data_IF_908585496365
#
_entry.id   IF_908585496365
#
_cell.length_a   1.000
_cell.length_b   1.000
_cell.length_c   1.000
_cell.angle_alpha   90.00
_cell.angle_beta   90.00
_cell.angle_gamma   90.00
#
_symmetry.space_group_name_H-M   'P 1'
#
loop_
_entity.id
_entity.type
_entity.pdbx_description
1 polymer ?
#
# COMPACT_ATOMS: atom_id res chain seq x y z
N UNK A 1 -19.56 -33.10 15.83
CA UNK A 1 -18.55 -32.75 15.09
C UNK A 1 -18.78 -32.92 13.81
N UNK A 2 -18.62 -32.00 13.22
CA UNK A 2 -18.60 -31.56 11.75
C UNK A 2 -17.31 -30.75 11.59
N UNK A 3 -17.08 -31.93 10.30
CA UNK A 3 -15.85 -31.57 9.94
C UNK A 3 -16.22 -30.67 8.57
N UNK A 4 -15.80 -29.43 8.60
CA UNK A 4 -15.61 -28.73 7.59
C UNK A 4 -14.78 -28.58 6.52
N UNK A 5 -15.05 -29.93 5.47
CA UNK A 5 -14.16 -30.28 4.25
C UNK A 5 -13.96 -28.83 3.79
N UNK A 6 -13.28 -27.56 3.61
CA UNK A 6 -12.75 -26.67 2.77
C UNK A 6 -12.19 -27.42 2.08
N UNK A 7 -12.60 -27.60 0.79
CA UNK A 7 -12.29 -27.97 -0.51
C UNK A 7 -11.02 -26.94 -1.23
N UNK A 8 -9.62 -27.48 -1.22
CA UNK A 8 -8.66 -26.51 -1.74
C UNK A 8 -9.29 -25.80 -2.81
N UNK A 9 -9.47 -24.50 -2.93
CA UNK A 9 -9.75 -23.96 -4.61
C UNK A 9 -8.35 -24.08 -5.27
N UNK A 10 -8.06 -24.71 -6.36
CA UNK A 10 -6.61 -24.63 -7.30
C UNK A 10 -7.89 -23.52 -8.22
N UNK A 11 -6.78 -22.23 -7.82
CA UNK A 11 -6.81 -21.14 -8.82
C UNK A 11 -5.94 -21.38 -9.81
N UNK A 12 -6.17 -21.37 -11.31
CA UNK A 12 -5.42 -21.30 -12.58
C UNK A 12 -4.69 -19.46 -12.03
N UNK A 13 -3.39 -19.69 -11.77
CA UNK A 13 -2.80 -18.05 -11.60
C UNK A 13 -2.88 -17.21 -12.99
N UNK A 14 -2.76 -18.10 -13.96
CA UNK A 14 -2.66 -17.40 -15.42
C UNK A 14 -4.56 -16.37 -15.44
N UNK A 15 -5.56 -17.56 -15.13
CA UNK A 15 -6.86 -16.71 -15.21
C UNK A 15 -6.71 -15.56 -14.29
N UNK A 16 -6.57 -15.88 -12.88
CA UNK A 16 -6.42 -14.93 -11.95
C UNK A 16 -5.48 -13.58 -12.27
N UNK A 17 -4.41 -13.53 -12.43
CA UNK A 17 -3.89 -12.56 -13.29
C UNK A 17 -4.52 -11.71 -14.19
N UNK A 18 -5.19 -12.40 -15.23
CA UNK A 18 -5.90 -12.26 -16.18
C UNK A 18 -7.35 -10.93 -15.57
N UNK A 19 -7.39 -11.44 -14.67
CA UNK A 19 -8.95 -11.05 -13.77
C UNK A 19 -8.14 -9.70 -13.13
N UNK A 20 -6.87 -9.59 -12.71
CA UNK A 20 -6.64 -8.29 -11.91
C UNK A 20 -6.14 -7.55 -13.15
N UNK A 21 -6.22 -7.77 -14.19
CA UNK A 21 -5.78 -6.89 -15.04
C UNK A 21 -6.94 -6.50 -16.15
N UNK A 22 -7.72 -7.10 -16.12
CA UNK A 22 -8.94 -6.39 -16.38
C UNK A 22 -9.56 -5.73 -15.57
N UNK A 23 -10.01 -5.77 -14.39
CA UNK A 23 -10.39 -4.77 -13.21
C UNK A 23 -9.24 -3.45 -13.11
N UNK A 24 -7.58 -3.63 -13.44
CA UNK A 24 -7.00 -2.40 -13.17
C UNK A 24 -7.57 -1.72 -14.95
N UNK A 25 -7.86 -2.36 -16.22
CA UNK A 25 -8.16 -1.30 -16.89
C UNK A 25 -8.99 -0.71 -16.66
N UNK A 26 -10.82 -1.60 -16.45
CA UNK A 26 -11.67 -1.07 -15.64
C UNK A 26 -11.94 0.30 -15.28
N UNK A 27 -10.72 -0.06 -13.94
CA UNK A 27 -10.83 1.46 -13.31
C UNK A 27 -9.99 2.49 -13.90
N UNK A 28 -8.90 2.40 -14.76
CA UNK A 28 -7.92 3.08 -15.49
C UNK A 28 -9.61 3.99 -16.69
N UNK A 29 -10.41 3.36 -17.30
CA UNK A 29 -11.06 4.02 -18.04
C UNK A 29 -12.81 4.69 -16.94
N UNK A 30 -12.99 4.10 -16.59
CA UNK A 30 -13.99 4.79 -15.48
C UNK A 30 -13.12 6.02 -15.27
N UNK A 31 -12.06 6.18 -14.56
CA UNK A 31 -11.12 7.30 -13.75
C UNK A 31 -10.97 8.23 -15.11
N UNK A 32 -10.47 7.91 -16.38
CA UNK A 32 -10.54 9.04 -17.32
C UNK A 32 -11.95 9.48 -17.80
N UNK A 33 -12.91 8.58 -17.76
CA UNK A 33 -14.84 9.18 -18.19
C UNK A 33 -14.84 10.07 -17.34
N UNK A 34 -14.52 9.96 -15.55
CA UNK A 34 -14.90 10.59 -15.07
C UNK A 34 -14.19 11.90 -14.52
N UNK A 35 -12.87 11.68 -15.45
CA UNK A 35 -12.33 13.15 -15.03
C UNK A 35 -11.28 13.09 -16.41
N UNK A 36 -11.98 13.04 -17.41
CA UNK A 36 -11.95 13.61 -18.95
C UNK A 36 -10.46 15.23 -18.65
N UNK A 37 -10.75 15.75 -18.09
CA UNK A 37 -9.73 16.68 -18.29
C UNK A 37 -7.94 16.50 -17.81
N UNK A 38 -7.74 15.26 -17.13
CA UNK A 38 -6.41 14.94 -16.74
C UNK A 38 -5.78 14.79 -17.81
N UNK A 39 -6.28 14.50 -19.37
CA UNK A 39 -5.76 14.28 -20.51
C UNK A 39 -4.76 15.60 -20.81
N UNK A 40 -5.98 16.82 -20.55
CA UNK A 40 -5.01 17.97 -20.42
C UNK A 40 -4.38 18.54 -19.16
N UNK A 41 -3.86 17.64 -18.73
CA UNK A 41 -2.64 17.50 -17.10
C UNK A 41 -3.44 18.80 -16.00
N UNK A 42 -4.62 18.79 -15.93
CA UNK A 42 -5.64 19.11 -15.18
C UNK A 42 -5.50 18.32 -13.70
N UNK A 43 -5.61 18.48 -12.52
CA UNK A 43 -6.10 17.97 -11.36
C UNK A 43 -7.55 17.10 -11.81
N UNK A 44 -7.56 15.79 -11.18
CA UNK A 44 -9.02 15.46 -10.96
C UNK A 44 -9.99 15.82 -10.15
N UNK A 45 -11.21 16.25 -10.62
CA UNK A 45 -12.38 16.60 -10.20
C UNK A 45 -13.17 15.44 -9.05
N UNK A 46 -12.80 14.72 -8.93
CA UNK A 46 -12.72 12.94 -8.21
C UNK A 46 -11.60 12.47 -8.11
N UNK A 47 -11.60 11.79 -7.05
CA UNK A 47 -10.37 10.73 -6.88
C UNK A 47 -11.17 9.98 -5.88
N UNK A 48 -10.59 8.46 -6.76
CA UNK A 48 -11.38 7.16 -6.03
C UNK A 48 -10.73 7.06 -4.66
N UNK A 49 -11.69 6.44 -3.89
CA UNK A 49 -11.21 5.75 -2.91
C UNK A 49 -9.73 5.15 -2.84
N UNK A 50 -9.48 3.90 -3.70
CA UNK A 50 -7.87 3.52 -3.89
C UNK A 50 -6.68 4.09 -4.22
N UNK A 51 -7.01 5.46 -4.51
CA UNK A 51 -6.71 6.52 -5.35
C UNK A 51 -6.42 7.49 -4.27
N UNK A 52 -7.65 7.89 -3.18
CA UNK A 52 -7.07 8.94 -2.11
C UNK A 52 -6.36 8.16 -1.37
N UNK A 53 -4.98 8.55 -1.57
CA UNK A 53 -3.63 7.90 -0.21
C UNK A 53 -4.16 9.38 0.70
N UNK A 54 -4.66 9.26 2.17
CA UNK A 54 -4.49 10.07 3.26
C UNK A 54 -3.38 9.83 3.81
N UNK A 55 -2.69 11.19 4.11
CA UNK A 55 -1.15 11.17 4.74
C UNK A 55 -1.21 11.79 6.25
N UNK A 56 -0.56 11.45 7.20
CA UNK A 56 -1.02 11.92 8.93
C UNK A 56 0.77 12.12 9.08
N UNK A 57 1.12 12.81 9.58
CA UNK A 57 2.47 12.61 10.36
C UNK A 57 2.11 12.84 11.52
N UNK A 58 3.03 11.36 12.61
CA UNK A 58 2.88 11.65 13.60
C UNK A 58 4.13 11.19 14.22
N UNK A 59 4.28 11.25 15.93
CA UNK A 59 5.30 10.98 16.70
C UNK A 59 6.06 11.99 16.57
N UNK A 60 5.59 13.21 16.33
CA UNK A 60 6.57 14.62 16.18
C UNK A 60 7.56 14.10 14.95
N UNK A 61 6.71 13.67 13.58
CA UNK A 61 7.56 13.77 12.49
C UNK A 61 8.44 12.29 12.48
N UNK A 62 8.71 12.02 13.19
CA UNK A 62 9.02 10.30 13.37
C UNK A 62 8.71 9.19 12.64
N UNK A 63 7.63 9.36 12.23
CA UNK A 63 6.74 8.94 11.46
C UNK A 63 5.33 9.26 10.64
N UNK A 64 5.34 9.01 9.25
CA UNK A 64 4.31 9.21 8.39
C UNK A 64 3.24 8.05 8.33
N UNK A 65 2.32 8.29 8.22
CA UNK A 65 1.09 7.27 8.21
C UNK A 65 0.57 7.57 7.21
N UNK A 66 0.40 6.33 6.17
CA UNK A 66 -0.68 6.35 4.91
C UNK A 66 -1.78 5.86 5.23
N UNK A 67 -2.97 5.87 4.70
CA UNK A 67 -3.81 5.54 4.40
C UNK A 67 -4.72 5.20 3.05
N UNK A 68 -4.57 3.67 2.98
CA UNK A 68 -5.74 3.29 1.19
C UNK A 68 -6.36 2.72 1.84
N UNK A 69 -8.24 3.00 0.98
CA UNK A 69 -8.81 1.94 0.76
C UNK A 69 -8.66 1.05 -0.02
N UNK A 70 -7.95 0.50 -0.29
CA UNK A 70 -7.19 -0.65 -0.85
C UNK A 70 -6.47 -1.51 -0.26
N UNK A 71 -6.32 -2.71 -1.06
CA UNK A 71 -5.01 -3.64 -0.59
C UNK A 71 -4.27 -3.95 -1.99
N UNK A 72 -3.05 -4.39 -2.07
CA UNK A 72 -2.29 -4.60 -3.01
C UNK A 72 -2.40 -6.08 -3.44
N UNK A 73 -2.52 -6.59 -4.86
CA UNK A 73 -2.42 -7.78 -5.16
C UNK A 73 -2.15 -8.90 -4.17
N UNK A 74 -2.24 -10.16 -3.69
CA UNK A 74 -2.12 -11.23 -3.34
C UNK A 74 -0.77 -11.76 -4.18
N UNK A 75 -0.51 -11.76 -6.01
CA UNK A 75 0.61 -11.88 -6.56
C UNK A 75 1.61 -11.28 -6.15
N UNK A 76 2.76 -11.04 -5.74
CA UNK A 76 4.11 -10.53 -6.41
C UNK A 76 4.81 -10.54 -7.36
N UNK A 77 3.99 -11.06 -8.74
CA UNK A 77 3.97 -11.25 -10.32
C UNK A 77 2.75 -10.89 -10.58
N UNK A 78 2.35 -9.45 -10.08
CA UNK A 78 1.44 -8.56 -10.67
C UNK A 78 1.88 -7.43 -12.09
N UNK A 79 0.26 -7.30 -12.58
CA UNK A 79 0.78 -6.41 -13.75
C UNK A 79 1.10 -5.54 -13.73
N UNK A 80 2.38 -4.55 -14.43
CA UNK A 80 2.52 -3.74 -14.46
C UNK A 80 2.25 -2.33 -14.09
N UNK A 81 0.57 -2.30 -14.49
CA UNK A 81 -0.45 -1.16 -14.63
C UNK A 81 -0.71 -1.19 -12.92
N UNK A 82 -0.93 -2.38 -12.10
CA UNK A 82 -1.41 -2.19 -10.86
C UNK A 82 -0.13 -1.06 -9.93
N UNK A 83 0.78 -1.86 -10.39
CA UNK A 83 2.17 -1.45 -9.01
C UNK A 83 2.57 -0.45 -9.26
N UNK A 84 2.70 0.39 -11.24
CA UNK A 84 2.71 1.57 -11.43
C UNK A 84 1.71 2.55 -10.33
N UNK A 85 0.19 1.83 -10.32
CA UNK A 85 -0.81 2.69 -9.40
C UNK A 85 -0.35 2.94 -8.45
N UNK A 86 -0.05 2.24 -7.24
CA UNK A 86 0.35 2.40 -6.16
C UNK A 86 1.78 2.71 -5.62
N UNK A 87 2.75 2.33 -6.50
CA UNK A 87 3.75 3.51 -6.71
C UNK A 87 3.66 5.10 -6.87
N UNK A 88 2.95 5.15 -7.95
CA UNK A 88 2.68 6.46 -8.50
C UNK A 88 1.50 7.43 -6.80
N UNK A 89 0.67 6.95 -6.92
CA UNK A 89 -0.33 7.47 -5.78
C UNK A 89 0.67 7.60 -3.99
N UNK A 90 1.42 6.53 -3.59
CA UNK A 90 2.31 6.56 -2.66
C UNK A 90 3.61 7.61 -3.03
N UNK A 91 3.83 7.92 -3.57
CA UNK A 91 5.15 9.01 -4.28
C UNK A 91 4.29 10.50 -4.51
N UNK A 92 3.25 10.65 -5.13
CA UNK A 92 2.61 11.71 -5.00
C UNK A 92 1.92 12.55 -3.29
N UNK A 93 1.78 11.44 -2.71
CA UNK A 93 1.08 11.50 -0.84
C UNK A 93 2.30 11.76 -0.34
N UNK A 94 3.39 11.44 -0.21
CA UNK A 94 4.64 11.59 0.11
C UNK A 94 5.67 12.49 -0.20
N UNK A 95 4.94 12.87 -1.32
CA UNK A 95 5.57 14.19 -1.48
C UNK A 95 5.42 15.73 -1.85
N UNK A 96 3.90 15.77 -0.84
CA UNK A 96 3.30 16.33 -0.44
C UNK A 96 3.70 16.45 0.83
N UNK A 97 3.92 16.07 1.74
CA UNK A 97 4.68 15.58 2.94
C UNK A 97 5.87 15.81 3.13
N UNK A 98 6.95 15.26 1.98
CA UNK A 98 8.47 15.74 1.92
C UNK A 98 8.99 16.94 3.12
N UNK A 99 7.94 17.93 2.82
CA UNK A 99 8.54 19.31 3.21
C UNK A 99 8.73 19.36 4.82
N UNK A 100 8.39 18.46 5.50
CA UNK A 100 8.23 18.02 6.34
C UNK A 100 9.58 17.10 7.44
N UNK A 101 10.12 16.37 6.56
CA UNK A 101 10.12 14.57 6.86
C UNK A 101 11.10 14.54 6.26
N UNK A 102 12.14 14.22 6.57
CA UNK A 102 13.50 13.41 6.01
C UNK A 102 14.26 12.64 6.55
N UNK A 103 14.58 11.28 6.27
CA UNK A 103 14.86 9.98 6.87
C UNK A 103 15.84 9.79 6.47
N UNK A 104 17.62 9.26 7.20
CA UNK A 104 18.56 8.48 6.36
C UNK A 104 18.45 6.80 6.41
N UNK A 105 17.34 6.45 7.53
CA UNK A 105 17.00 5.01 7.52
C UNK A 105 15.44 5.11 8.22
N UNK A 106 14.87 4.13 7.13
CA UNK A 106 13.20 3.98 7.80
C UNK A 106 13.52 2.48 7.65
N UNK A 107 12.22 2.45 8.68
CA UNK A 107 11.34 1.00 8.95
C UNK A 107 9.95 1.18 8.55
N UNK A 108 9.62 0.17 7.52
CA UNK A 108 8.03 0.61 7.04
C UNK A 108 7.62 -0.67 7.66
N UNK A 109 6.38 -0.19 8.20
CA UNK A 109 5.28 -1.52 8.87
C UNK A 109 4.10 -0.95 8.00
N UNK A 110 3.36 -2.21 7.39
CA UNK A 110 1.94 -1.97 6.44
C UNK A 110 1.16 -3.18 7.50
N UNK A 111 0.19 -2.24 7.42
CA UNK A 111 -0.87 -3.17 8.01
C UNK A 111 -1.98 -3.16 6.99
N UNK A 112 -2.07 -4.41 7.16
CA UNK A 112 -3.61 -4.85 5.94
C UNK A 112 -4.71 -5.56 6.60
N UNK A 113 -5.58 -4.39 6.10
CA UNK A 113 -7.18 -4.83 6.42
C UNK A 113 -7.60 -5.58 4.95
N UNK A 114 -7.99 -6.88 5.24
CA UNK A 114 -8.35 -7.59 3.98
C UNK A 114 -9.67 -8.14 4.68
N UNK A 115 -10.57 -8.37 3.06
CA UNK A 115 -11.82 -9.23 3.18
C UNK A 115 -11.96 -10.45 3.00
N UNK A 116 -10.84 -10.99 3.48
CA UNK A 116 -10.80 -12.46 3.64
C UNK A 116 -9.79 -13.19 4.93
N UNK A 117 -10.38 -14.33 5.44
CA UNK A 117 -9.57 -14.49 6.47
C UNK A 117 -8.49 -16.12 6.00
N UNK A 118 -7.76 -16.23 7.34
CA UNK A 118 -6.66 -16.70 6.92
C UNK A 118 -5.86 -17.18 5.69
N UNK A 119 -5.24 -16.09 5.07
CA UNK A 119 -4.32 -16.29 3.85
C UNK A 119 -3.05 -15.38 4.06
N UNK A 120 -1.95 -15.81 3.64
CA UNK A 120 -0.98 -15.81 3.80
C UNK A 120 -0.60 -14.24 2.90
N UNK A 121 0.15 -13.48 3.55
CA UNK A 121 0.30 -11.93 3.95
C UNK A 121 0.97 -11.92 3.16
N UNK A 122 2.46 -12.37 3.44
CA UNK A 122 3.73 -12.48 2.78
C UNK A 122 3.55 -12.51 0.88
N UNK A 123 2.71 -13.14 0.30
CA UNK A 123 2.29 -13.31 -0.77
C UNK A 123 1.86 -11.96 -1.02
N UNK A 124 1.52 -11.03 -0.80
CA UNK A 124 1.33 -9.91 -0.68
C UNK A 124 1.99 -8.81 -2.18
N UNK A 125 2.26 -8.00 -2.99
CA UNK A 125 3.14 -7.11 -3.45
C UNK A 125 3.74 -5.75 -2.27
N UNK A 126 4.27 -5.70 -1.67
CA UNK A 126 4.95 -4.80 -1.16
C UNK A 126 5.61 -3.96 -2.18
N UNK A 127 6.50 -4.37 -2.55
CA UNK A 127 7.07 -3.58 -3.50
C UNK A 127 6.90 -2.47 -4.91
N UNK A 128 5.53 -2.26 -4.88
CA UNK A 128 4.93 -0.98 -4.79
C UNK A 128 4.87 0.20 -4.17
N UNK A 129 4.53 -0.27 -2.78
CA UNK A 129 5.11 0.38 -1.67
C UNK A 129 6.35 1.16 -1.52
N UNK A 130 7.60 0.37 -1.42
CA UNK A 130 8.67 0.73 -1.15
C UNK A 130 9.22 1.33 -1.94
N UNK A 131 9.05 1.13 -3.79
CA UNK A 131 8.96 1.66 -4.81
C UNK A 131 8.74 3.53 -4.69
N UNK A 132 7.00 3.63 -4.26
CA UNK A 132 6.37 4.83 -4.12
C UNK A 132 7.17 5.42 -2.96
N UNK A 133 7.89 4.95 -1.86
CA UNK A 133 8.68 5.54 -1.08
C UNK A 133 9.93 6.43 -1.26
N UNK A 134 10.55 4.98 -2.26
CA UNK A 134 11.80 5.85 -2.64
C UNK A 134 11.83 6.64 -3.69
N UNK A 135 10.75 6.93 -4.52
CA UNK A 135 10.52 7.82 -5.75
C UNK A 135 9.93 9.15 -5.73
N UNK A 136 9.41 9.38 -4.06
CA UNK A 136 8.78 10.78 -3.10
C UNK A 136 10.10 11.42 -2.51
N UNK A 137 11.18 10.58 -2.55
CA UNK A 137 13.00 10.89 -2.18
C UNK A 137 12.76 11.09 -0.79
N UNK A 138 11.86 10.06 -0.26
CA UNK A 138 11.91 10.48 1.63
C UNK A 138 13.55 9.59 2.39
N UNK A 139 13.87 8.86 0.84
CA UNK A 139 14.97 7.97 0.91
C UNK A 139 15.54 8.24 -0.28
N UNK A 140 16.73 7.42 -0.22
CA UNK A 140 18.12 7.67 -1.65
C UNK A 140 17.55 6.64 -2.68
N UNK A 141 17.42 5.16 -1.53
CA UNK A 141 16.99 3.85 -2.31
C UNK A 141 16.75 2.81 -1.67
N UNK A 142 16.06 1.88 -2.23
CA UNK A 142 15.33 1.05 -1.60
C UNK A 142 16.43 -0.49 -1.13
N UNK A 143 17.62 -0.58 -1.11
CA UNK A 143 18.52 -1.42 -0.58
C UNK A 143 18.10 -1.42 1.20
N UNK A 144 18.99 -2.56 1.36
CA UNK A 144 19.23 -2.87 2.93
C UNK A 144 19.36 -2.04 3.90
N UNK A 145 20.25 -0.92 3.30
CA UNK A 145 20.97 0.25 3.76
C UNK A 145 20.19 0.79 4.38
N UNK A 146 18.44 1.66 3.48
CA UNK A 146 17.77 2.19 3.81
C UNK A 146 17.08 2.07 4.50
N UNK A 147 16.21 0.77 4.04
CA UNK A 147 15.39 0.02 4.21
C UNK A 147 15.13 -1.19 4.85
N UNK A 148 14.46 -1.17 6.13
CA UNK A 148 13.86 -2.62 6.83
C UNK A 148 12.47 -2.62 6.79
N UNK A 149 11.68 -3.84 6.84
CA UNK A 149 9.78 -3.91 6.82
C UNK A 149 9.75 -4.93 7.53
N UNK A 150 8.31 -4.85 7.61
CA UNK A 150 7.10 -5.20 8.51
C UNK A 150 6.16 -5.71 8.13
N UNK A 151 4.95 -6.69 8.24
CA UNK A 151 3.58 -6.27 7.82
C UNK A 151 2.86 -7.33 9.55
N UNK A 152 1.68 -6.66 9.08
CA UNK A 152 0.57 -7.23 10.37
C UNK A 152 -0.62 -7.61 9.10
N UNK A 153 -1.48 -8.27 9.50
CA UNK A 153 -2.86 -8.45 8.95
C UNK A 153 -4.02 -8.73 9.62
N UNK A 154 -4.86 -8.34 9.36
CA UNK A 154 -6.52 -8.18 10.50
C UNK A 154 -7.71 -8.53 9.24
N UNK A 155 -8.93 -9.71 9.62
CA UNK A 155 -9.91 -9.37 8.71
C UNK A 155 -10.52 -7.95 8.85
N UNK A 156 -11.21 -7.99 7.62
CA UNK A 156 -11.63 -6.53 7.94
C UNK A 156 -13.09 -6.61 6.59
N UNK A 157 -14.37 -6.25 7.04
CA UNK A 157 -15.58 -6.15 5.99
C UNK A 157 -15.59 -4.42 5.18
N UNK A 158 -14.19 -3.58 5.95
CA UNK A 158 -14.13 -2.31 4.92
C UNK A 158 -12.37 -2.43 4.59
N UNK A 159 -11.91 -3.47 3.65
CA UNK A 159 -10.44 -3.46 2.98
C UNK A 159 -10.01 -2.33 2.66
N UNK A 160 -8.96 -1.79 3.74
CA UNK A 160 -7.64 -1.08 3.84
C UNK A 160 -6.06 -1.30 3.83
N UNK A 161 -5.55 -0.73 3.21
CA UNK A 161 -4.11 -0.74 3.84
C UNK A 161 -3.56 0.80 4.64
N UNK A 162 -3.05 0.47 5.50
CA UNK A 162 -2.37 1.47 6.37
C UNK A 162 -0.67 1.37 6.17
N UNK A 163 0.03 2.36 6.00
CA UNK A 163 1.47 2.15 5.75
C UNK A 163 2.17 2.91 7.10
N UNK A 164 3.06 2.76 7.54
CA UNK A 164 3.56 3.33 8.42
C UNK A 164 5.43 3.78 7.89
N UNK A 165 5.81 4.59 7.52
CA UNK A 165 7.45 5.08 7.28
C UNK A 165 7.77 5.85 8.71
N UNK A 166 8.60 4.59 9.33
CA UNK A 166 9.05 5.31 10.55
C UNK A 166 10.15 5.58 10.43
N UNK A 167 10.96 6.52 11.21
CA UNK A 167 12.18 7.09 11.10
C UNK A 167 13.20 6.34 11.69
N UNK A 168 14.00 5.37 10.91
CA UNK A 168 15.05 4.49 12.28
C UNK A 168 16.20 4.83 13.21
N UNK A 169 15.30 5.29 14.14
CA UNK A 169 15.92 5.54 15.26
C UNK A 169 16.04 4.97 16.43
N UNK A 170 15.98 5.40 17.86
CA UNK A 170 16.05 4.79 19.73
C UNK A 170 14.30 4.79 19.66
N UNK A 171 13.57 5.56 18.96
CA UNK A 171 12.23 5.40 19.37
C UNK A 171 11.16 4.65 18.33
N UNK A 172 12.20 3.84 17.42
CA UNK A 172 11.37 2.95 16.84
C UNK A 172 10.79 1.43 17.56
N UNK A 173 11.55 1.03 18.58
CA UNK A 173 10.32 -0.15 19.27
C UNK A 173 9.67 0.25 20.09
N UNK A 174 9.54 1.67 20.55
CA UNK A 174 8.41 2.54 21.27
C UNK A 174 7.20 2.37 19.97
N UNK A 175 7.36 2.97 19.43
CA UNK A 175 6.64 3.45 17.74
C UNK A 175 5.72 2.23 17.27
N UNK A 176 6.82 0.88 17.00
CA UNK A 176 6.29 -0.03 16.65
C UNK A 176 5.37 -1.13 17.81
N UNK A 177 5.47 -0.70 19.11
CA UNK A 177 4.50 -1.47 20.32
C UNK A 177 3.41 -0.60 20.13
N UNK A 178 3.27 0.41 19.97
CA UNK A 178 2.09 1.22 19.74
C UNK A 178 1.21 1.31 18.80
N UNK A 179 1.86 1.29 17.45
CA UNK A 179 1.02 0.49 16.55
C UNK A 179 0.49 -1.20 16.68
N UNK A 180 1.46 -1.92 17.14
CA UNK A 180 1.03 -3.53 17.45
C UNK A 180 -0.02 -3.31 18.54
N UNK A 181 0.05 -2.45 19.21
CA UNK A 181 -1.30 -2.62 20.18
C UNK A 181 -2.46 -2.29 20.03
N UNK A 182 -2.64 -1.52 18.70
CA UNK A 182 -4.14 -0.61 18.47
C UNK A 182 -4.84 -1.74 17.98
N UNK A 183 -5.13 -3.50 18.16
CA UNK A 183 -5.19 -4.27 17.65
C UNK A 183 -6.85 -4.44 18.53
#
# INVERSE_FOLDING_TARGET
MEKEIVGKVEVEIKHLLSAYAAIEKVRKELYWALNYRIRSGEEPVKIFPPDDVKTEILDNGNTVKLTIMDYPSRLQITKKEEKERWTNNITFALRKTKLEVSFDRIFVFVRFYLPVKNTDVDNYDISPIINGIKYSGIIPDDTYKYVSFGFNAAFSKNPKTEIYVIKYNKYLPEILTKILSTF
#
